data_IF_725855511227
#
_entry.id   IF_725855511227
#
_cell.length_a   1.000
_cell.length_b   1.000
_cell.length_c   1.000
_cell.angle_alpha   90.00
_cell.angle_beta   90.00
_cell.angle_gamma   90.00
#
_symmetry.space_group_name_H-M   'P 1'
#
loop_
_entity.id
_entity.type
_entity.pdbx_description
1 polymer ?
#
# COMPACT_ATOMS: atom_id res chain seq x y z
N UNK A 1 -5.91 13.68 -30.05
CA UNK A 1 -5.15 12.66 -30.07
C UNK A 1 -4.70 11.97 -28.79
N UNK A 2 -5.64 11.55 -27.87
CA UNK A 2 -5.25 11.16 -26.80
C UNK A 2 -4.50 9.48 -26.66
N UNK A 3 -3.13 9.89 -26.08
CA UNK A 3 -2.32 8.74 -25.93
C UNK A 3 -2.72 7.74 -25.10
N UNK A 4 -3.49 6.62 -25.86
CA UNK A 4 -4.05 5.24 -24.41
C UNK A 4 -2.83 4.97 -23.58
N UNK A 5 -2.60 5.53 -22.67
CA UNK A 5 -2.20 5.21 -21.15
C UNK A 5 -2.33 3.28 -20.97
N UNK A 6 -2.14 2.70 -21.32
CA UNK A 6 -2.15 1.47 -20.81
C UNK A 6 -1.48 1.38 -19.54
N UNK A 7 -2.17 0.98 -18.77
CA UNK A 7 -1.83 0.76 -17.11
C UNK A 7 -1.75 -0.44 -17.30
N UNK A 8 -0.36 -0.80 -16.03
CA UNK A 8 -0.30 -2.71 -15.29
C UNK A 8 -0.56 -3.15 -14.88
N UNK A 9 -1.79 -3.46 -14.69
CA UNK A 9 -2.32 -4.11 -13.42
C UNK A 9 -2.16 -5.04 -12.49
N UNK A 10 -1.24 -5.72 -12.97
CA UNK A 10 -0.66 -6.86 -12.35
C UNK A 10 0.74 -6.18 -11.69
N UNK A 11 1.49 -4.87 -12.05
CA UNK A 11 2.38 -4.36 -11.26
C UNK A 11 2.15 -3.47 -10.38
N UNK A 12 0.83 -2.82 -10.42
CA UNK A 12 0.03 -1.98 -9.37
C UNK A 12 -0.25 -3.52 -8.46
N UNK A 13 -0.94 -4.31 -8.62
CA UNK A 13 -0.88 -5.15 -7.54
C UNK A 13 0.31 -6.05 -6.96
N UNK A 14 1.48 -6.34 -7.78
CA UNK A 14 2.79 -6.72 -7.13
C UNK A 14 3.06 -5.27 -6.05
N UNK A 15 3.48 -4.54 -6.33
CA UNK A 15 3.63 -3.21 -5.55
C UNK A 15 2.63 -2.84 -4.55
N UNK A 16 1.46 -2.73 -4.28
CA UNK A 16 0.68 -3.06 -3.38
C UNK A 16 0.52 -4.64 -2.49
N UNK A 17 1.16 -5.45 -2.41
CA UNK A 17 2.02 -6.24 -1.85
C UNK A 17 3.05 -6.26 -1.17
N UNK A 18 3.68 -6.08 -2.41
CA UNK A 18 5.30 -5.90 -1.59
C UNK A 18 5.33 -4.51 -0.44
N UNK A 19 4.31 -3.24 -0.50
CA UNK A 19 4.23 -2.30 0.46
C UNK A 19 3.96 -3.22 1.78
N UNK A 20 2.25 -4.23 1.41
CA UNK A 20 1.50 -4.67 2.36
C UNK A 20 2.83 -5.17 3.47
N UNK A 21 3.27 -6.35 2.80
CA UNK A 21 4.68 -7.31 3.48
C UNK A 21 5.89 -6.52 4.27
N UNK A 22 6.23 -5.78 3.44
CA UNK A 22 7.48 -4.54 4.17
C UNK A 22 6.56 -3.58 5.22
N UNK A 23 5.64 -3.70 5.43
CA UNK A 23 5.06 -2.81 6.70
C UNK A 23 4.78 -3.51 7.86
N UNK A 24 3.98 -5.48 7.32
CA UNK A 24 4.03 -6.18 8.59
C UNK A 24 5.17 -6.59 8.87
N UNK A 25 6.54 -6.43 8.67
CA UNK A 25 7.91 -6.45 9.31
C UNK A 25 8.10 -5.46 9.86
N UNK A 26 7.72 -4.15 9.54
CA UNK A 26 8.22 -3.19 10.29
C UNK A 26 7.18 -2.85 11.51
N UNK A 27 6.59 -3.69 11.95
CA UNK A 27 4.94 -3.29 13.17
C UNK A 27 6.12 -4.05 14.15
N UNK A 28 7.21 -5.51 13.54
CA UNK A 28 7.39 -5.77 14.57
C UNK A 28 8.91 -5.79 15.42
N UNK A 29 8.99 -4.54 14.99
CA UNK A 29 10.53 -4.46 15.44
C UNK A 29 10.67 -3.58 15.95
N UNK A 30 9.78 -3.28 17.41
CA UNK A 30 9.52 -2.12 18.34
C UNK A 30 10.74 -2.58 19.09
N UNK A 31 11.75 -1.72 19.91
CA UNK A 31 12.86 -2.02 20.81
C UNK A 31 12.34 -1.96 22.73
N UNK A 32 12.25 -3.25 22.93
CA UNK A 32 11.81 -3.70 24.05
C UNK A 32 12.83 -3.01 25.28
N UNK A 33 12.04 -1.74 26.35
CA UNK A 33 12.54 -0.91 26.93
C UNK A 33 13.55 -1.98 28.44
N UNK A 34 12.78 -3.18 28.51
CA UNK A 34 13.31 -3.92 29.44
C UNK A 34 14.99 -4.30 29.28
N UNK A 35 15.73 -4.36 28.25
CA UNK A 35 17.09 -4.01 28.21
C UNK A 35 18.33 -3.10 29.29
N UNK A 36 17.17 -2.24 29.28
CA UNK A 36 18.53 -1.08 29.81
C UNK A 36 18.09 -1.13 31.25
N UNK A 37 19.85 -1.38 31.29
CA UNK A 37 20.56 -1.60 33.06
C UNK A 37 20.79 -0.28 33.94
N UNK A 38 20.02 1.00 33.70
CA UNK A 38 20.35 2.26 34.59
C UNK A 38 19.08 3.03 34.25
N UNK A 39 18.57 3.27 35.27
CA UNK A 39 17.49 4.51 35.63
C UNK A 39 17.14 5.95 34.64
N UNK A 40 18.51 6.47 34.11
CA UNK A 40 18.46 7.69 33.14
C UNK A 40 18.76 6.80 31.70
N UNK A 41 18.98 5.96 31.50
CA UNK A 41 18.89 5.17 30.06
C UNK A 41 17.42 4.64 30.13
N UNK A 42 16.61 4.44 30.87
CA UNK A 42 15.18 4.79 30.85
C UNK A 42 14.74 5.29 30.54
N UNK A 43 14.68 6.53 31.49
CA UNK A 43 14.10 7.85 31.15
C UNK A 43 14.51 8.32 29.76
N UNK A 44 15.25 8.51 29.28
CA UNK A 44 15.63 8.91 28.04
C UNK A 44 15.68 7.62 26.91
N UNK A 45 15.19 6.48 26.65
CA UNK A 45 14.23 5.60 26.15
C UNK A 45 12.73 5.42 26.22
N UNK A 46 12.23 6.41 27.17
CA UNK A 46 10.87 6.23 27.44
C UNK A 46 10.40 7.59 26.70
N UNK A 47 11.74 8.69 26.83
CA UNK A 47 10.98 9.81 25.95
C UNK A 47 11.12 9.73 24.34
N UNK A 48 12.31 8.89 23.95
CA UNK A 48 12.31 8.60 22.70
C UNK A 48 11.15 7.72 22.09
N UNK A 49 10.77 6.58 23.28
CA UNK A 49 9.72 5.95 22.69
C UNK A 49 8.20 6.38 22.38
N UNK A 50 7.91 7.52 23.34
CA UNK A 50 6.72 8.37 23.20
C UNK A 50 6.55 9.32 21.49
N UNK A 51 7.96 9.93 21.19
CA UNK A 51 7.63 10.35 19.83
C UNK A 51 7.96 9.03 18.60
N UNK A 52 8.58 8.08 18.85
CA UNK A 52 9.26 7.24 17.79
C UNK A 52 7.70 5.81 17.50
N UNK A 53 6.70 5.45 18.60
CA UNK A 53 6.04 4.80 18.68
C UNK A 53 4.90 5.18 17.56
N UNK A 54 4.19 6.24 17.59
CA UNK A 54 3.33 7.69 17.20
C UNK A 54 3.88 7.81 15.79
N UNK A 55 4.95 8.01 15.19
CA UNK A 55 5.53 8.36 14.35
C UNK A 55 5.82 7.14 13.36
N UNK A 56 6.11 6.09 14.09
CA UNK A 56 6.13 4.85 13.41
C UNK A 56 4.58 4.27 13.17
N UNK A 57 3.28 4.59 13.83
CA UNK A 57 2.32 4.50 13.44
C UNK A 57 1.55 5.16 11.92
N UNK A 58 2.19 6.45 12.10
CA UNK A 58 1.51 7.14 11.47
C UNK A 58 1.93 6.55 9.85
N UNK A 59 3.33 6.44 10.00
CA UNK A 59 3.86 6.21 8.67
C UNK A 59 3.45 4.29 8.00
N UNK A 60 3.26 3.38 8.97
CA UNK A 60 2.36 2.27 8.55
C UNK A 60 0.91 2.32 8.40
N UNK A 61 0.67 3.12 8.78
CA UNK A 61 -0.90 3.84 8.27
C UNK A 61 -0.81 4.28 6.83
N UNK A 62 -0.31 5.09 6.97
CA UNK A 62 0.11 5.48 5.70
C UNK A 62 0.83 5.01 4.31
N UNK A 63 1.58 3.45 4.59
CA UNK A 63 1.97 3.22 3.83
C UNK A 63 0.52 1.58 3.56
N UNK A 64 -0.11 1.48 4.57
CA UNK A 64 -1.04 0.97 4.01
C UNK A 64 -2.02 1.01 3.04
N UNK A 65 -2.65 2.16 3.50
CA UNK A 65 -3.88 3.28 2.70
C UNK A 65 -3.31 3.76 1.46
N UNK A 66 -1.58 3.29 0.55
CA UNK A 66 -1.20 3.40 -0.56
C UNK A 66 -1.40 1.83 -0.84
N UNK A 67 -0.75 1.02 -0.17
CA UNK A 67 -1.67 -0.67 -0.59
C UNK A 67 -2.68 -0.62 -1.43
N UNK A 68 -3.61 0.04 -0.18
CA UNK A 68 -5.07 -0.32 -0.74
C UNK A 68 -5.53 0.37 -1.66
N UNK A 69 -4.70 1.65 -1.97
CA UNK A 69 -5.26 2.55 -3.16
C UNK A 69 -4.42 2.38 -4.67
N UNK A 70 -3.32 1.47 -4.53
CA UNK A 70 -2.75 0.85 -5.39
C UNK A 70 -3.90 -0.39 -5.82
N UNK A 71 -4.12 -1.27 -5.23
CA UNK A 71 -5.04 -2.63 -5.46
C UNK A 71 -6.82 -1.95 -5.97
N UNK A 72 -7.19 -0.95 -5.60
CA UNK A 72 -8.30 -0.17 -5.97
C UNK A 72 -8.00 0.31 -7.14
N UNK A 73 -7.00 1.06 -7.47
CA UNK A 73 -6.84 1.40 -8.79
C UNK A 73 -6.48 0.36 -9.57
N UNK A 74 -6.27 -1.07 -9.73
CA UNK A 74 -5.95 -1.90 -10.09
C UNK A 74 -7.00 -2.48 -10.60
N UNK A 75 -8.38 -2.50 -9.86
CA UNK A 75 -9.24 -3.23 -9.98
C UNK A 75 -10.19 -2.13 -10.90
N UNK A 76 -10.24 -0.64 -10.70
CA UNK A 76 -10.69 0.14 -11.51
C UNK A 76 -10.51 0.11 -12.96
N UNK A 77 -9.24 0.03 -12.63
CA UNK A 77 -8.37 -0.12 -14.44
C UNK A 77 -8.91 -1.55 -15.30
N UNK A 78 -8.98 -2.59 -14.29
CA UNK A 78 -9.52 -3.57 -15.14
C UNK A 78 -11.29 -3.58 -15.55
N UNK A 79 -11.79 -3.25 -14.45
CA UNK A 79 -13.14 -3.06 -15.16
C UNK A 79 -13.40 -2.35 -16.25
N UNK A 80 -12.49 -1.00 -16.41
CA UNK A 80 -12.55 0.24 -17.17
C UNK A 80 -12.30 -1.04 -18.68
N UNK A 81 -11.16 -1.84 -18.86
CA UNK A 81 -11.18 -2.48 -19.76
C UNK A 81 -12.06 -3.72 -20.61
N UNK A 82 -12.63 -4.57 -19.05
CA UNK A 82 -13.50 -5.49 -19.63
C UNK A 82 -14.79 -4.83 -20.01
N UNK A 83 -15.61 -3.20 -19.81
CA UNK A 83 -16.64 -3.02 -20.45
C UNK A 83 -16.17 -1.96 -21.97
N UNK A 84 -15.06 -1.51 -21.57
CA UNK A 84 -14.33 -1.65 -23.12
C UNK A 84 -14.76 -2.45 -24.02
N UNK A 85 -13.71 -4.22 -23.69
CA UNK A 85 -14.11 -4.79 -24.39
C UNK A 85 -15.55 -5.52 -25.40
N UNK A 86 -16.54 -5.36 -23.93
CA UNK A 86 -17.85 -5.43 -24.35
C UNK A 86 -18.20 -4.65 -24.95
N UNK A 87 -18.17 -3.68 -25.31
CA UNK A 87 -18.35 -2.25 -26.24
C UNK A 87 -17.89 -2.47 -27.53
N UNK A 88 -16.85 -3.24 -27.92
CA UNK A 88 -16.15 -3.68 -29.11
C UNK A 88 -17.17 -4.94 -29.35
N UNK A 89 -17.07 -5.92 -28.48
CA UNK A 89 -17.90 -6.90 -28.86
C UNK A 89 -19.39 -7.12 -29.14
N UNK A 90 -19.88 -5.97 -28.88
CA UNK A 90 -21.50 -5.67 -29.25
C UNK A 90 -21.51 -5.14 -30.57
N UNK A 91 -20.39 -4.36 -30.78
CA UNK A 91 -20.32 -3.74 -31.75
C UNK A 91 -20.26 -4.09 -33.01
N UNK A 92 -19.12 -5.31 -33.24
CA UNK A 92 -18.99 -6.64 -34.39
C UNK A 92 -20.26 -7.15 -34.24
N UNK A 93 -21.04 -7.69 -33.32
CA UNK A 93 -22.51 -8.37 -33.51
C UNK A 93 -23.26 -7.95 -34.35
N UNK A 94 -23.55 -6.43 -34.29
CA UNK A 94 -24.18 -5.64 -35.27
C UNK A 94 -24.05 -4.90 -36.34
N UNK A 95 -22.89 -5.29 -36.96
CA UNK A 95 -22.28 -4.77 -38.19
C UNK A 95 -22.42 -6.50 -39.43
N UNK A 96 -23.09 -7.24 -39.22
CA UNK A 96 -22.95 -8.10 -39.93
C UNK A 96 -24.92 -8.65 -40.01
#
# INVERSE_FOLDING_TARGET
MGTKVEVDTEQLRANAQSLHEANAERRRSSPVAGRLGARRSTGAFEQFDGYWHPALATMTESIDALSEALGTAADVYEQRDAKSAEGFAGGALRAV
#
